data_IF_192841132909
#
_entry.id   IF_192841132909
#
_cell.length_a   1.000
_cell.length_b   1.000
_cell.length_c   1.000
_cell.angle_alpha   90.00
_cell.angle_beta   90.00
_cell.angle_gamma   90.00
#
_symmetry.space_group_name_H-M   'P 1'
#
loop_
_entity.id
_entity.type
_entity.pdbx_description
1 polymer ?
#
# COMPACT_ATOMS: atom_id res chain seq x y z
N UNK A 1 3.40 36.35 -34.34
CA UNK A 1 3.12 36.75 -33.09
C UNK A 1 4.56 36.69 -32.33
N UNK A 2 4.20 38.34 -31.80
CA UNK A 2 5.83 38.24 -30.90
C UNK A 2 5.33 37.59 -29.67
N UNK A 3 5.78 36.85 -29.10
CA UNK A 3 5.55 36.78 -27.61
C UNK A 3 6.63 37.19 -26.72
N UNK A 4 5.65 38.11 -25.96
CA UNK A 4 6.21 39.31 -25.34
C UNK A 4 7.34 38.46 -24.00
N UNK A 5 8.39 39.31 -24.39
CA UNK A 5 9.88 39.01 -23.76
C UNK A 5 9.34 38.41 -21.98
N UNK A 6 8.18 39.13 -21.39
CA UNK A 6 7.98 38.75 -20.19
C UNK A 6 7.12 37.03 -19.58
N UNK A 7 6.63 37.15 -20.81
CA UNK A 7 5.42 36.18 -20.83
C UNK A 7 6.73 34.25 -20.70
N UNK A 8 7.55 34.71 -22.05
CA UNK A 8 8.83 34.00 -22.16
C UNK A 8 9.54 33.79 -20.47
N UNK A 9 9.61 34.64 -20.01
CA UNK A 9 10.54 34.59 -19.00
C UNK A 9 9.87 33.64 -17.49
N UNK A 10 8.82 33.88 -17.52
CA UNK A 10 7.83 33.42 -16.38
C UNK A 10 7.68 31.63 -16.91
N UNK A 11 7.55 31.36 -18.22
CA UNK A 11 7.48 29.84 -18.57
C UNK A 11 8.61 29.44 -18.14
N UNK A 12 9.78 29.70 -18.50
CA UNK A 12 10.96 29.35 -17.92
C UNK A 12 11.51 29.28 -16.37
N UNK A 13 10.98 30.29 -15.66
CA UNK A 13 11.25 30.40 -14.47
C UNK A 13 10.01 29.60 -13.75
N UNK A 14 9.07 29.36 -14.65
CA UNK A 14 7.67 28.11 -13.54
C UNK A 14 8.79 26.73 -13.87
N UNK A 15 9.29 26.54 -15.41
CA UNK A 15 10.36 25.09 -15.49
C UNK A 15 11.25 24.84 -14.79
N UNK A 16 12.03 26.02 -14.68
CA UNK A 16 13.09 25.99 -13.46
C UNK A 16 12.67 25.74 -12.25
N UNK A 17 11.74 26.08 -11.76
CA UNK A 17 10.87 25.71 -10.18
C UNK A 17 10.53 24.00 -10.15
N UNK A 18 9.72 24.39 -11.48
CA UNK A 18 9.14 22.43 -11.10
C UNK A 18 10.67 21.31 -11.63
N UNK A 19 11.72 21.98 -12.18
CA UNK A 19 13.32 21.30 -12.67
C UNK A 19 13.69 21.34 -11.18
N UNK A 20 13.86 22.01 -10.51
CA UNK A 20 14.76 22.35 -8.93
C UNK A 20 13.57 21.53 -8.16
N UNK A 21 12.39 21.32 -8.11
CA UNK A 21 11.78 20.44 -6.90
C UNK A 21 11.92 19.07 -6.83
N UNK A 22 12.28 18.91 -7.85
CA UNK A 22 12.41 16.94 -8.47
C UNK A 22 11.42 15.94 -8.14
N UNK A 23 10.05 16.53 -7.53
CA UNK A 23 9.15 15.61 -7.16
C UNK A 23 7.99 16.45 -7.63
N UNK A 24 6.73 15.55 -8.48
CA UNK A 24 5.83 16.11 -8.93
C UNK A 24 4.58 14.89 -8.04
N UNK A 25 4.18 16.05 -6.83
CA UNK A 25 3.43 14.70 -5.82
C UNK A 25 1.69 14.67 -6.78
N UNK A 26 1.43 13.78 -7.30
CA UNK A 26 -0.05 13.73 -7.42
C UNK A 26 -0.75 12.90 -6.63
N UNK A 27 -1.64 13.11 -5.73
CA UNK A 27 -2.42 12.49 -4.51
C UNK A 27 -3.32 11.51 -5.96
N UNK A 28 -3.68 10.62 -5.62
CA UNK A 28 -4.23 9.45 -6.34
C UNK A 28 -5.12 8.81 -4.99
N UNK A 29 -6.13 8.63 -5.13
CA UNK A 29 -7.60 7.82 -4.13
C UNK A 29 -7.94 6.59 -4.99
N UNK A 30 -7.84 4.98 -3.88
CA UNK A 30 -8.48 3.95 -4.36
C UNK A 30 -9.15 3.02 -3.58
N UNK A 31 -10.06 2.28 -3.46
CA UNK A 31 -10.70 1.73 -2.56
C UNK A 31 -10.56 0.55 -3.25
N UNK A 32 -10.39 -0.68 -2.46
CA UNK A 32 -10.09 -2.17 -2.63
C UNK A 32 -11.31 -3.11 -2.54
N UNK A 33 -12.28 -3.20 -3.49
CA UNK A 33 -13.64 -3.75 -3.12
C UNK A 33 -12.88 -5.03 -4.16
N UNK A 34 -13.17 -6.24 -3.14
CA UNK A 34 -12.62 -7.25 -2.97
C UNK A 34 -14.04 -8.33 -2.66
N UNK A 35 -14.54 -9.12 -3.80
CA UNK A 35 -15.06 -10.12 -4.00
C UNK A 35 -14.84 -11.27 -3.30
N UNK A 36 -15.72 -11.81 -1.82
CA UNK A 36 -15.46 -12.52 -0.51
C UNK A 36 -15.32 -14.06 -1.36
N UNK A 37 -15.81 -14.05 -2.24
CA UNK A 37 -15.94 -15.32 -3.04
C UNK A 37 -14.53 -15.94 -3.53
N UNK A 38 -13.50 -14.60 -4.33
CA UNK A 38 -12.26 -14.91 -4.86
C UNK A 38 -11.28 -14.55 -3.52
N UNK A 39 -12.10 -15.01 -2.34
CA UNK A 39 -10.59 -14.78 -0.97
C UNK A 39 -10.80 -16.28 -0.45
N UNK A 40 -9.82 -16.62 0.02
CA UNK A 40 -9.59 -17.66 0.38
C UNK A 40 -9.26 -17.77 1.74
N UNK A 41 -8.50 -16.40 2.02
CA UNK A 41 -8.24 -16.29 3.64
C UNK A 41 -7.94 -14.86 3.82
N UNK A 42 -7.85 -14.29 4.98
CA UNK A 42 -7.69 -13.10 5.55
C UNK A 42 -6.52 -12.88 6.56
N UNK A 43 -5.18 -12.79 6.78
CA UNK A 43 -4.19 -12.74 7.68
C UNK A 43 -3.71 -12.06 8.42
N UNK A 44 -3.48 -11.67 9.67
CA UNK A 44 -2.80 -10.65 10.16
C UNK A 44 -1.58 -11.23 10.77
N UNK A 45 -0.55 -9.62 10.50
CA UNK A 45 0.80 -10.19 10.73
C UNK A 45 0.92 -8.10 11.31
N UNK A 46 1.36 -9.00 12.86
CA UNK A 46 2.12 -7.48 13.51
C UNK A 46 3.57 -7.82 13.50
N UNK A 47 4.08 -6.11 13.15
CA UNK A 47 5.27 -6.10 12.71
C UNK A 47 6.32 -4.81 13.52
N UNK A 48 5.59 -4.59 14.90
CA UNK A 48 5.95 -3.77 16.20
C UNK A 48 7.59 -3.91 16.51
N UNK A 49 7.35 -5.58 16.57
CA UNK A 49 8.79 -5.79 17.02
C UNK A 49 9.92 -5.86 16.41
N UNK A 50 9.79 -6.12 15.05
CA UNK A 50 10.70 -5.77 13.82
C UNK A 50 11.07 -4.69 13.87
N UNK A 51 12.97 -4.61 14.55
CA UNK A 51 13.92 -3.48 14.67
C UNK A 51 14.26 -2.78 13.37
N UNK A 52 14.24 -3.76 12.08
CA UNK A 52 15.05 -3.55 10.85
C UNK A 52 14.04 -4.48 9.86
N UNK A 53 14.84 -4.26 8.82
CA UNK A 53 14.23 -4.87 7.81
C UNK A 53 13.17 -5.90 7.28
N UNK A 54 11.66 -5.18 7.20
CA UNK A 54 10.57 -5.87 7.17
C UNK A 54 10.03 -6.55 5.72
N UNK A 55 10.78 -6.29 5.07
CA UNK A 55 10.99 -6.86 3.77
C UNK A 55 10.78 -8.00 3.60
N UNK A 56 11.27 -9.18 4.54
CA UNK A 56 11.08 -10.94 4.64
C UNK A 56 10.34 -11.39 5.65
N UNK A 57 9.29 -10.56 6.27
CA UNK A 57 8.07 -10.73 7.54
C UNK A 57 7.85 -12.03 7.20
N UNK A 58 6.99 -11.96 5.86
CA UNK A 58 6.40 -13.21 5.38
C UNK A 58 6.52 -14.70 5.79
N UNK A 59 8.45 -14.50 5.35
CA UNK A 59 8.84 -15.73 5.46
C UNK A 59 9.75 -16.47 7.00
N UNK A 60 9.76 -14.77 7.89
CA UNK A 60 10.30 -15.29 9.03
C UNK A 60 9.05 -15.18 9.97
N UNK A 61 7.53 -14.53 9.95
CA UNK A 61 6.84 -14.34 10.59
C UNK A 61 5.57 -15.02 10.89
N UNK A 62 4.77 -15.86 11.23
CA UNK A 62 3.70 -16.96 11.61
C UNK A 62 2.27 -15.52 11.76
N UNK A 63 1.06 -15.34 10.86
CA UNK A 63 0.31 -15.00 11.10
C UNK A 63 -0.32 -14.26 12.33
N UNK A 64 -0.49 -13.49 13.05
CA UNK A 64 -0.65 -13.29 14.34
C UNK A 64 -2.39 -13.42 14.45
N UNK A 65 -3.42 -13.65 13.57
CA UNK A 65 -4.67 -13.79 13.22
C UNK A 65 -5.15 -14.54 11.74
N UNK A 66 -5.81 -15.10 11.57
CA UNK A 66 -6.59 -15.37 10.46
C UNK A 66 -8.39 -15.19 10.48
N UNK A 67 -8.64 -14.21 10.11
CA UNK A 67 -10.33 -13.52 9.72
C UNK A 67 -11.14 -15.62 9.63
N UNK A 68 -11.74 -15.83 10.73
CA UNK A 68 -12.80 -16.47 10.41
C UNK A 68 -13.66 -16.95 9.52
N UNK A 69 -13.84 -17.81 9.14
CA UNK A 69 -15.10 -17.85 7.50
C UNK A 69 -16.18 -17.30 7.48
N UNK A 70 -16.70 -17.00 8.82
CA UNK A 70 -17.60 -16.12 9.02
C UNK A 70 -18.26 -14.91 9.22
N UNK A 71 -16.60 -14.76 9.44
CA UNK A 71 -16.43 -13.19 9.50
C UNK A 71 -15.94 -12.28 8.39
N UNK A 72 -15.75 -13.35 7.00
CA UNK A 72 -14.54 -13.16 6.09
C UNK A 72 -14.99 -11.74 5.38
N UNK A 73 -16.41 -11.59 5.12
CA UNK A 73 -17.33 -10.76 4.19
C UNK A 73 -17.85 -10.14 4.61
N UNK A 74 -17.48 -9.71 6.16
CA UNK A 74 -18.00 -8.50 7.34
C UNK A 74 -16.86 -7.72 7.41
N UNK A 75 -15.16 -8.67 7.50
CA UNK A 75 -13.94 -8.06 7.06
C UNK A 75 -13.90 -7.63 5.79
N UNK A 76 -13.79 -7.69 4.71
CA UNK A 76 -14.20 -7.54 3.46
C UNK A 76 -14.68 -5.88 3.35
N UNK A 77 -16.30 -5.99 3.30
CA UNK A 77 -16.83 -5.09 3.15
C UNK A 77 -16.16 -3.50 4.07
N UNK A 78 -15.51 -3.66 5.65
CA UNK A 78 -14.85 -2.61 6.42
C UNK A 78 -13.79 -2.67 5.66
N UNK A 79 -12.84 -3.65 5.20
CA UNK A 79 -11.64 -3.32 4.54
C UNK A 79 -12.38 -2.60 3.41
N UNK A 80 -13.03 -2.77 2.14
CA UNK A 80 -13.59 -1.69 1.18
C UNK A 80 -13.50 -0.67 1.43
N UNK A 81 -13.71 -0.09 2.31
CA UNK A 81 -13.66 1.46 2.51
C UNK A 81 -12.67 2.25 3.35
N UNK A 82 -11.49 1.41 3.74
CA UNK A 82 -10.12 2.04 3.75
C UNK A 82 -10.22 3.23 2.67
N UNK A 83 -9.35 3.66 2.85
CA UNK A 83 -8.63 4.87 1.71
C UNK A 83 -7.59 4.79 1.68
N UNK A 84 -7.11 4.29 0.55
CA UNK A 84 -5.44 4.00 0.08
C UNK A 84 -5.37 5.25 -1.01
N UNK A 85 -4.15 5.72 -0.79
CA UNK A 85 -3.21 7.19 -0.91
C UNK A 85 -2.50 6.49 -1.95
N UNK A 86 -2.35 6.73 -3.11
CA UNK A 86 -1.40 6.57 -4.11
C UNK A 86 -0.76 7.86 -4.34
N UNK A 87 0.53 8.21 -4.06
CA UNK A 87 1.48 9.60 -4.16
C UNK A 87 2.46 9.34 -5.37
N UNK A 88 1.82 9.20 -6.38
CA UNK A 88 2.85 9.49 -7.84
C UNK A 88 4.28 10.04 -7.50
N UNK A 89 5.44 9.58 -7.00
CA UNK A 89 6.40 10.42 -7.05
C UNK A 89 7.37 10.51 -8.47
N UNK A 90 6.66 11.41 -9.49
CA UNK A 90 7.92 11.29 -10.38
C UNK A 90 9.24 11.88 -9.77
N UNK A 91 10.07 11.00 -9.46
CA UNK A 91 11.30 10.91 -9.29
C UNK A 91 12.22 10.49 -10.50
N UNK A 92 13.22 11.76 -10.67
CA UNK A 92 14.08 11.62 -11.51
C UNK A 92 15.20 10.85 -11.04
N UNK A 93 15.60 10.36 -10.15
CA UNK A 93 16.13 9.13 -9.53
C UNK A 93 15.51 7.88 -8.97
N UNK A 94 15.95 6.52 -9.48
CA UNK A 94 15.75 5.24 -8.90
C UNK A 94 15.45 5.54 -8.08
N UNK A 95 14.25 5.11 -7.59
CA UNK A 95 13.77 4.75 -5.32
C UNK A 95 13.25 4.09 -5.63
N UNK A 96 14.68 3.21 -4.74
CA UNK A 96 14.99 2.06 -3.91
C UNK A 96 13.56 1.83 -3.57
N UNK A 97 12.79 0.56 -3.99
CA UNK A 97 11.64 -0.18 -3.59
C UNK A 97 12.22 -0.93 -2.08
N UNK A 98 13.08 -0.48 -1.22
CA UNK A 98 13.46 -1.01 0.39
C UNK A 98 12.02 -0.85 0.95
N UNK A 99 11.21 -1.98 0.86
CA UNK A 99 9.70 -2.08 1.61
C UNK A 99 9.70 -1.60 3.14
N UNK A 100 9.46 -0.30 2.91
CA UNK A 100 9.03 -0.02 4.70
C UNK A 100 7.05 -0.58 4.56
N UNK A 101 7.35 -1.60 5.11
CA UNK A 101 5.93 -2.13 5.94
C UNK A 101 5.44 -0.97 6.91
N UNK A 102 4.62 -0.70 7.26
CA UNK A 102 3.60 -0.02 9.05
C UNK A 102 3.62 -1.34 9.78
N UNK A 103 3.03 -0.81 10.91
CA UNK A 103 3.43 -1.98 12.15
C UNK A 103 2.05 -2.98 11.80
N UNK A 104 1.23 -2.71 10.84
CA UNK A 104 0.54 -3.85 10.53
C UNK A 104 0.49 -4.09 9.17
N UNK A 105 0.22 -5.44 8.89
CA UNK A 105 0.10 -5.91 7.43
C UNK A 105 -1.11 -7.14 7.34
N UNK A 106 -1.87 -6.70 6.66
CA UNK A 106 -3.11 -7.43 6.05
C UNK A 106 -2.66 -8.39 4.73
N UNK A 107 -2.54 -9.55 4.59
CA UNK A 107 -2.42 -10.66 3.57
C UNK A 107 -3.69 -10.98 3.16
N UNK A 108 -4.29 -11.20 1.72
CA UNK A 108 -5.41 -11.34 1.30
C UNK A 108 -5.05 -12.45 0.51
N UNK A 109 -5.22 -13.69 0.84
CA UNK A 109 -5.19 -15.23 0.30
C UNK A 109 -6.30 -14.99 -1.02
N UNK A 110 -5.88 -15.40 -2.49
CA UNK A 110 -7.01 -15.55 -3.08
C UNK A 110 -7.56 -16.67 -3.87
N UNK A 111 -8.23 -17.32 -4.30
CA UNK A 111 -9.13 -18.86 -4.53
C UNK A 111 -8.28 -19.34 -5.29
N UNK A 112 -7.30 -18.24 -6.45
CA UNK A 112 -6.65 -19.16 -7.34
C UNK A 112 -5.09 -19.00 -7.10
N UNK A 113 -4.86 -19.23 -5.89
CA UNK A 113 -3.28 -19.26 -5.40
C UNK A 113 -2.29 -18.50 -4.84
N UNK A 114 -3.03 -16.71 -5.54
CA UNK A 114 -2.27 -16.10 -5.44
C UNK A 114 -2.21 -15.25 -4.10
N UNK A 115 -1.60 -13.98 -3.50
CA UNK A 115 -1.92 -13.70 -2.68
C UNK A 115 -1.23 -11.88 -2.45
N UNK A 116 -2.02 -11.20 -1.84
CA UNK A 116 -1.70 -9.53 -1.69
C UNK A 116 -1.42 -9.13 -0.52
N UNK A 117 -0.38 -8.29 -0.09
CA UNK A 117 0.00 -7.86 1.28
C UNK A 117 -0.61 -6.00 1.31
N UNK A 118 -1.37 -6.09 2.19
CA UNK A 118 -1.54 -4.42 2.44
C UNK A 118 -1.37 -3.84 3.58
N UNK A 119 -0.32 -3.34 3.47
CA UNK A 119 0.11 -2.04 4.30
C UNK A 119 0.02 -0.36 4.64
N UNK A 120 -0.13 -0.08 5.43
CA UNK A 120 -0.03 1.59 5.84
C UNK A 120 1.33 2.16 4.87
N UNK A 121 2.40 1.41 5.54
CA UNK A 121 3.44 2.05 4.83
C UNK A 121 3.94 1.49 3.50
N UNK A 122 3.76 1.86 2.56
CA UNK A 122 4.81 1.21 1.18
C UNK A 122 3.35 0.68 0.37
N UNK A 123 3.73 -0.68 -0.18
CA UNK A 123 3.25 -1.38 -1.23
C UNK A 123 2.15 -2.23 -0.94
N UNK A 124 1.31 -2.22 -1.65
CA UNK A 124 0.57 -3.70 -2.12
C UNK A 124 1.14 -4.54 -2.78
N UNK A 125 1.70 -6.05 -2.32
CA UNK A 125 3.12 -6.60 -3.14
C UNK A 125 1.97 -7.69 -3.45
N UNK A 126 2.03 -7.86 -5.07
CA UNK A 126 1.20 -9.39 -5.17
C UNK A 126 2.27 -10.47 -5.67
N UNK A 127 1.86 -11.47 -5.08
CA UNK A 127 2.75 -12.65 -5.04
C UNK A 127 1.61 -14.32 -6.13
N UNK A 128 2.42 -15.28 -6.32
CA UNK A 128 1.76 -16.36 -7.13
C UNK A 128 1.85 -17.13 -5.88
N UNK A 129 1.59 -18.34 -5.99
CA UNK A 129 1.29 -19.32 -4.79
C UNK A 129 2.56 -20.16 -4.69
N UNK A 130 3.97 -19.88 -5.42
CA UNK A 130 5.29 -20.23 -5.26
C UNK A 130 5.70 -19.07 -4.51
N UNK A 131 5.17 -17.73 -4.29
CA UNK A 131 5.99 -16.60 -3.79
C UNK A 131 6.63 -15.57 -4.85
N UNK A 132 6.57 -15.91 -6.11
CA UNK A 132 7.40 -15.32 -6.89
C UNK A 132 6.58 -14.26 -7.11
N UNK A 133 7.18 -12.54 -6.66
CA UNK A 133 6.55 -11.25 -7.04
C UNK A 133 6.15 -11.59 -8.76
N UNK A 134 4.96 -10.93 -8.27
CA UNK A 134 4.09 -10.50 -9.66
C UNK A 134 3.77 -9.09 -9.78
N UNK A 135 3.47 -8.09 -8.82
CA UNK A 135 3.39 -6.78 -9.00
C UNK A 135 3.13 -5.76 -7.59
N UNK A 136 3.18 -4.83 -7.75
CA UNK A 136 3.44 -3.90 -6.58
C UNK A 136 2.25 -2.59 -7.29
N UNK A 137 1.58 -2.27 -6.36
CA UNK A 137 1.02 -0.88 -5.86
C UNK A 137 1.28 -0.33 -4.88
N UNK A 138 1.88 1.02 -5.32
CA UNK A 138 2.10 2.29 -4.66
C UNK A 138 0.87 2.86 -3.48
N UNK A 139 -0.13 1.98 -3.11
CA UNK A 139 -1.19 2.66 -2.33
C UNK A 139 -0.72 1.99 -0.75
N UNK A 140 -0.92 3.34 0.24
CA UNK A 140 -0.62 2.96 1.56
C UNK A 140 -2.45 3.95 2.29
N UNK A 141 -2.52 3.03 2.86
CA UNK A 141 -3.59 3.61 4.22
C UNK A 141 -3.02 4.40 5.24
N UNK A 142 -3.82 5.49 5.82
CA UNK A 142 -3.17 5.68 7.15
C UNK A 142 -3.36 4.85 8.31
N UNK A 143 -2.11 4.62 9.25
CA UNK A 143 -1.44 3.39 9.73
C UNK A 143 -3.16 3.56 11.22
N UNK A 144 -3.34 4.66 11.68
CA UNK A 144 -4.11 4.32 12.93
C UNK A 144 -6.20 3.82 12.36
N UNK A 145 -5.77 4.12 10.43
CA UNK A 145 -7.22 3.44 10.24
C UNK A 145 -6.91 2.09 9.91
N UNK A 146 -5.90 1.69 9.13
CA UNK A 146 -5.97 0.18 9.68
C UNK A 146 -5.69 -0.74 10.82
N UNK A 147 -4.74 0.14 12.04
CA UNK A 147 -4.58 -0.02 13.08
C UNK A 147 -6.79 -0.66 13.82
N UNK A 148 -7.27 0.48 13.59
CA UNK A 148 -8.32 0.64 14.33
C UNK A 148 -9.41 -0.62 13.44
N UNK A 149 -9.28 -1.19 11.86
CA UNK A 149 -9.56 -2.18 11.40
C UNK A 149 -9.53 -3.33 12.03
N UNK A 150 -7.84 -3.99 12.17
CA UNK A 150 -7.20 -4.71 12.75
C UNK A 150 -7.87 -5.09 14.11
N UNK A 151 -8.06 -3.99 15.17
CA UNK A 151 -8.47 -4.17 16.25
C UNK A 151 -10.33 -4.52 16.36
N UNK A 152 -10.65 -4.26 15.52
CA UNK A 152 -12.02 -4.74 15.38
C UNK A 152 -12.23 -6.40 15.58
N UNK A 153 -11.63 -6.87 14.89
CA UNK A 153 -10.94 -8.47 14.65
C UNK A 153 -10.20 -9.26 15.20
N UNK A 154 -9.01 -8.39 16.36
CA UNK A 154 -8.33 -9.08 17.08
C UNK A 154 -7.42 -8.05 17.69
N UNK A 155 -7.53 -8.36 19.84
CA UNK A 155 -7.39 -7.81 20.57
C UNK A 155 -5.65 -7.59 20.74
N UNK A 156 -5.78 -6.25 20.22
CA UNK A 156 -4.24 -5.78 20.21
C UNK A 156 -3.69 -5.62 21.98
N UNK A 157 -2.95 -6.19 22.52
CA UNK A 157 -1.99 -6.31 23.45
C UNK A 157 -0.56 -5.20 23.51
#
# INVERSE_FOLDING_TARGET
>A
MKLCKPFLLVIVTLLLVVSLSGCIIIPLWKYYDIPAEEVASVQFYDLRDLESDRSNFATTLEPVYTIPEEDKETFLDDFSKLKFSDTIVISLAAVDPSFAYGDWVVRINYSNGQYTFYSCAGYGATFDSEGTYLSSTHYSCDDEELENLVSKYYEIE
#
